data_IF_360909245108
#
_entry.id   IF_360909245108
#
_cell.length_a   1.000
_cell.length_b   1.000
_cell.length_c   1.000
_cell.angle_alpha   90.00
_cell.angle_beta   90.00
_cell.angle_gamma   90.00
#
_symmetry.space_group_name_H-M   'P 1'
#
loop_
_entity.id
_entity.type
_entity.pdbx_description
1 polymer ?
#
# COMPACT_ATOMS: atom_id res chain seq x y z
N UNK A 1 -28.97 -7.08 23.71
CA UNK A 1 -29.11 -7.80 22.21
C UNK A 1 -28.38 -8.60 21.53
N UNK A 2 -27.16 -7.98 21.28
CA UNK A 2 -26.36 -8.45 20.41
C UNK A 2 -25.66 -9.69 21.21
N UNK A 3 -25.73 -9.84 22.74
CA UNK A 3 -25.16 -10.89 22.92
C UNK A 3 -25.64 -12.72 22.94
N UNK A 4 -27.00 -12.26 22.44
CA UNK A 4 -28.39 -13.06 22.54
C UNK A 4 -28.44 -14.09 20.63
N UNK A 5 -27.71 -13.71 19.91
CA UNK A 5 -28.04 -14.28 18.77
C UNK A 5 -28.01 -15.76 18.65
N UNK A 6 -29.69 -16.06 18.72
CA UNK A 6 -29.98 -17.71 18.41
C UNK A 6 -29.47 -18.25 17.08
N UNK A 7 -29.14 -17.62 15.81
CA UNK A 7 -28.89 -18.02 14.47
C UNK A 7 -27.33 -17.80 13.91
N UNK A 8 -26.65 -18.29 13.12
CA UNK A 8 -25.53 -18.28 12.81
C UNK A 8 -25.33 -16.94 12.23
N UNK A 9 -26.22 -16.49 11.62
CA UNK A 9 -26.00 -14.88 10.61
C UNK A 9 -25.92 -13.45 12.27
N UNK A 10 -27.06 -13.99 13.44
CA UNK A 10 -26.55 -13.35 14.23
C UNK A 10 -25.08 -13.36 14.87
N UNK A 11 -24.90 -14.54 14.79
CA UNK A 11 -23.06 -14.43 15.38
C UNK A 11 -22.51 -14.19 14.29
N UNK A 12 -22.55 -14.30 13.12
CA UNK A 12 -21.49 -13.65 12.30
C UNK A 12 -21.72 -11.99 12.34
N UNK A 13 -22.56 -11.35 12.75
CA UNK A 13 -22.83 -10.15 12.60
C UNK A 13 -22.22 -9.20 14.32
N UNK A 14 -22.49 -10.58 15.06
CA UNK A 14 -21.58 -10.05 16.31
C UNK A 14 -20.00 -10.36 16.58
N UNK A 15 -19.90 -11.05 15.47
CA UNK A 15 -18.10 -10.92 15.57
C UNK A 15 -17.99 -10.00 14.94
N UNK A 16 -18.70 -9.62 12.90
CA UNK A 16 -18.19 -8.28 13.40
C UNK A 16 -17.54 -7.04 13.95
N UNK A 17 -18.90 -6.88 14.58
CA UNK A 17 -19.52 -5.63 15.39
C UNK A 17 -18.14 -5.66 16.53
N UNK A 18 -17.96 -6.94 17.13
CA UNK A 18 -16.68 -6.92 18.20
C UNK A 18 -15.76 -6.73 17.59
N UNK A 19 -15.29 -6.85 16.38
CA UNK A 19 -13.79 -6.90 15.56
C UNK A 19 -13.50 -5.91 15.18
N UNK A 20 -14.70 -4.84 14.59
CA UNK A 20 -14.67 -3.19 14.70
C UNK A 20 -14.45 -2.22 15.43
N UNK A 21 -15.39 -2.84 16.83
CA UNK A 21 -15.03 -2.23 17.95
C UNK A 21 -13.53 -2.84 18.66
N UNK A 22 -12.79 -3.43 18.31
CA UNK A 22 -11.74 -4.17 19.08
C UNK A 22 -10.72 -3.30 18.01
N UNK A 23 -11.17 -3.18 16.75
CA UNK A 23 -9.87 -2.57 15.63
C UNK A 23 -10.09 -0.90 16.04
N UNK A 24 -11.29 -0.49 16.61
CA UNK A 24 -11.03 1.02 16.95
C UNK A 24 -10.12 1.16 18.23
N UNK A 25 -10.25 -0.18 19.45
CA UNK A 25 -9.70 0.08 20.25
C UNK A 25 -8.13 -0.21 20.15
N UNK A 26 -7.61 -0.76 18.97
CA UNK A 26 -6.20 -0.83 18.70
C UNK A 26 -6.30 -2.42 18.90
N UNK A 27 -6.82 -3.20 19.70
CA UNK A 27 -6.74 -4.54 20.06
C UNK A 27 -6.74 -5.44 19.09
N UNK A 28 -5.88 -5.74 17.93
CA UNK A 28 -5.31 -5.88 16.47
C UNK A 28 -5.51 -7.61 16.80
N UNK A 29 -4.87 -8.08 17.86
CA UNK A 29 -4.84 -9.37 18.31
C UNK A 29 -6.60 -10.17 18.42
N UNK A 30 -6.95 -10.08 18.99
CA UNK A 30 -8.27 -10.22 19.80
C UNK A 30 -8.88 -9.68 18.27
N UNK A 31 -8.70 -9.00 17.67
CA UNK A 31 -9.79 -9.10 16.63
C UNK A 31 -9.33 -9.76 15.55
N UNK A 32 -8.23 -9.99 15.64
CA UNK A 32 -7.73 -11.52 14.45
C UNK A 32 -8.46 -12.69 15.09
N UNK A 33 -8.07 -12.95 16.33
CA UNK A 33 -8.98 -14.34 17.02
C UNK A 33 -10.40 -14.40 16.67
N UNK A 34 -11.37 -13.35 16.58
CA UNK A 34 -12.43 -13.15 16.50
C UNK A 34 -13.10 -13.42 15.37
N UNK A 35 -12.12 -12.95 14.01
CA UNK A 35 -12.43 -13.71 12.73
C UNK A 35 -12.05 -14.83 12.26
N UNK A 36 -10.96 -15.50 13.03
CA UNK A 36 -10.94 -16.48 12.71
C UNK A 36 -11.39 -17.66 13.09
N UNK A 37 -12.37 -17.38 14.67
CA UNK A 37 -13.65 -17.95 15.19
C UNK A 37 -14.56 -17.90 14.65
N UNK A 38 -14.76 -17.04 13.90
CA UNK A 38 -15.86 -16.50 12.45
C UNK A 38 -15.85 -17.78 12.00
N UNK A 39 -14.57 -18.09 11.32
CA UNK A 39 -14.31 -18.84 10.27
C UNK A 39 -14.56 -20.17 10.83
N UNK A 40 -14.22 -20.51 11.73
CA UNK A 40 -14.45 -21.93 11.75
C UNK A 40 -15.49 -22.38 12.12
N UNK A 41 -16.93 -21.37 12.60
CA UNK A 41 -18.04 -21.23 12.95
C UNK A 41 -18.98 -21.88 11.26
N UNK A 42 -18.32 -20.70 10.56
CA UNK A 42 -18.58 -21.45 9.26
C UNK A 42 -18.07 -22.58 8.12
N UNK A 43 -17.50 -23.17 9.57
CA UNK A 43 -16.82 -24.76 8.77
C UNK A 43 -15.09 -24.94 7.80
N UNK A 44 -15.34 -23.65 8.20
CA UNK A 44 -13.29 -23.42 7.13
C UNK A 44 -12.39 -23.71 8.84
N UNK A 45 -11.58 -24.16 8.04
CA UNK A 45 -10.61 -24.61 8.94
C UNK A 45 -9.61 -23.47 8.93
N UNK A 46 -9.27 -22.34 9.48
CA UNK A 46 -8.17 -21.66 10.02
C UNK A 46 -6.90 -22.07 10.09
N UNK A 47 -5.98 -21.75 9.48
CA UNK A 47 -4.76 -22.07 9.30
C UNK A 47 -3.67 -22.14 10.45
N UNK A 48 -3.30 -22.53 11.32
CA UNK A 48 -2.48 -22.44 12.12
C UNK A 48 -1.03 -21.38 11.86
N UNK A 49 -0.59 -20.42 12.33
CA UNK A 49 0.45 -19.86 12.28
C UNK A 49 2.08 -21.20 11.96
N UNK A 50 2.31 -21.90 12.98
CA UNK A 50 3.17 -22.17 12.88
C UNK A 50 3.99 -23.11 11.47
N UNK A 51 2.68 -23.26 10.75
CA UNK A 51 3.25 -23.82 9.05
C UNK A 51 2.44 -23.40 8.44
N UNK A 52 2.16 -22.34 8.25
CA UNK A 52 1.58 -21.32 7.95
C UNK A 52 2.00 -20.91 5.72
N UNK A 53 3.45 -20.33 5.93
CA UNK A 53 4.15 -19.76 5.08
C UNK A 53 4.29 -20.79 4.00
N UNK A 54 4.63 -22.46 4.54
CA UNK A 54 5.09 -23.65 3.83
C UNK A 54 3.66 -24.12 2.87
N UNK A 55 2.35 -23.93 3.56
CA UNK A 55 1.39 -24.33 3.02
C UNK A 55 0.85 -23.09 2.45
N UNK A 56 0.52 -22.09 2.23
CA UNK A 56 0.58 -21.07 1.37
C UNK A 56 1.57 -21.28 0.08
N UNK A 57 2.58 -21.45 0.08
CA UNK A 57 3.59 -21.30 -0.67
C UNK A 57 3.22 -22.51 -1.45
N UNK A 58 2.35 -23.70 -1.13
CA UNK A 58 2.27 -25.25 -1.85
C UNK A 58 0.57 -24.57 -2.66
N UNK A 59 0.11 -24.08 -1.79
CA UNK A 59 -1.15 -23.48 -2.28
C UNK A 59 -1.07 -22.62 -3.26
N UNK A 60 -0.44 -21.38 -3.72
CA UNK A 60 0.02 -20.64 -4.15
C UNK A 60 0.75 -21.23 -5.61
N UNK A 61 1.29 -22.38 -5.78
CA UNK A 61 1.98 -23.36 -6.91
C UNK A 61 0.72 -24.08 -7.71
N UNK A 62 -0.13 -24.23 -6.79
CA UNK A 62 -1.35 -25.40 -7.10
C UNK A 62 -2.30 -24.64 -7.75
N UNK A 63 -2.50 -22.94 -7.57
CA UNK A 63 -3.22 -22.21 -7.79
C UNK A 63 -2.86 -21.32 -9.16
N UNK A 64 -1.31 -20.92 -9.14
CA UNK A 64 -0.76 -20.63 -10.85
C UNK A 64 -0.81 -22.05 -11.65
N UNK A 65 -1.00 -22.97 -11.06
CA UNK A 65 -1.56 -23.90 -12.48
C UNK A 65 -3.02 -24.04 -12.92
N UNK A 66 -3.92 -24.04 -12.26
CA UNK A 66 -4.79 -24.18 -12.14
C UNK A 66 -5.31 -22.61 -13.06
N UNK A 67 -4.56 -21.44 -12.61
CA UNK A 67 -4.85 -20.49 -13.35
C UNK A 67 -4.22 -19.92 -14.73
N UNK A 68 -3.09 -20.70 -14.85
CA UNK A 68 -2.17 -20.63 -15.91
C UNK A 68 -3.12 -21.50 -17.34
N UNK A 69 -3.54 -22.19 -16.52
CA UNK A 69 -4.80 -23.56 -17.82
C UNK A 69 -5.80 -22.36 -18.48
N UNK A 70 -5.99 -21.31 -17.53
CA UNK A 70 -7.49 -20.24 -17.28
C UNK A 70 -6.82 -19.27 -18.68
N UNK A 71 -8.34 -19.71 -20.12
CA UNK A 71 -7.96 -18.23 -20.30
C UNK A 71 -8.52 -16.74 -20.28
N UNK A 72 -7.74 -15.67 -20.03
CA UNK A 72 -8.85 -14.44 -19.34
C UNK A 72 -10.10 -14.22 -19.95
N UNK A 73 -10.69 -14.53 -21.34
CA UNK A 73 -12.40 -14.98 -21.62
C UNK A 73 -12.91 -15.42 -19.97
N UNK A 74 -12.51 -16.84 -19.94
CA UNK A 74 -12.89 -17.43 -19.11
C UNK A 74 -13.44 -16.95 -17.39
N UNK A 75 -12.13 -15.91 -17.51
CA UNK A 75 -11.86 -15.26 -15.61
C UNK A 75 -12.30 -13.69 -15.69
N UNK A 76 -12.85 -13.39 -16.60
CA UNK A 76 -14.04 -12.65 -17.24
C UNK A 76 -15.20 -13.02 -17.27
N UNK A 77 -15.70 -13.96 -17.26
CA UNK A 77 -16.94 -14.19 -17.61
C UNK A 77 -17.47 -15.27 -16.61
N UNK A 78 -17.18 -15.21 -15.10
CA UNK A 78 -17.74 -16.08 -14.12
C UNK A 78 -18.72 -16.26 -13.83
N UNK A 79 -19.18 -17.81 -13.69
CA UNK A 79 -20.48 -17.93 -13.12
C UNK A 79 -20.88 -17.41 -11.43
N UNK A 80 -22.32 -16.96 -11.58
CA UNK A 80 -22.13 -16.36 -10.08
C UNK A 80 -22.45 -17.37 -9.48
N UNK A 81 -21.85 -16.93 -7.80
CA UNK A 81 -22.04 -17.31 -6.64
C UNK A 81 -23.28 -17.09 -6.09
N UNK A 82 -24.27 -18.03 -6.08
CA UNK A 82 -25.50 -17.71 -5.33
C UNK A 82 -25.61 -18.51 -3.84
N UNK A 83 -24.37 -18.97 -3.17
CA UNK A 83 -24.45 -20.06 -1.87
C UNK A 83 -23.60 -18.31 -0.96
N UNK A 84 -25.30 -18.71 0.14
CA UNK A 84 -24.67 -17.56 0.96
C UNK A 84 -23.57 -17.38 1.94
N UNK A 85 -23.31 -19.14 2.02
CA UNK A 85 -22.41 -19.30 3.12
C UNK A 85 -20.97 -18.95 2.57
N UNK A 86 -20.51 -19.20 1.54
CA UNK A 86 -19.28 -18.82 0.65
C UNK A 86 -19.66 -17.27 0.71
N UNK A 87 -20.40 -16.93 0.51
CA UNK A 87 -20.56 -15.16 0.54
C UNK A 87 -20.21 -14.77 1.82
N UNK A 88 -20.40 -15.44 2.80
CA UNK A 88 -20.32 -14.91 4.25
C UNK A 88 -18.52 -15.14 4.50
N UNK A 89 -17.94 -16.30 4.14
CA UNK A 89 -16.89 -17.03 4.19
C UNK A 89 -15.75 -15.55 3.73
N UNK A 90 -16.25 -15.26 2.29
CA UNK A 90 -15.38 -14.33 1.20
C UNK A 90 -15.41 -12.90 2.24
N UNK A 91 -16.63 -12.23 3.00
CA UNK A 91 -16.41 -11.15 3.79
C UNK A 91 -15.93 -11.38 4.83
N UNK A 92 -15.32 -12.27 5.19
CA UNK A 92 -14.90 -12.66 6.62
C UNK A 92 -13.09 -13.21 6.44
N UNK A 93 -13.09 -13.64 5.25
CA UNK A 93 -11.59 -13.57 4.54
C UNK A 93 -11.28 -12.07 4.28
N UNK A 94 -12.13 -11.48 3.63
CA UNK A 94 -11.34 -9.82 3.36
C UNK A 94 -11.37 -9.22 4.71
N UNK A 95 -11.91 -9.39 5.94
CA UNK A 95 -11.55 -8.75 7.31
C UNK A 95 -10.09 -9.31 7.33
N UNK A 96 -10.28 -11.02 7.41
CA UNK A 96 -8.87 -11.17 7.99
C UNK A 96 -7.86 -10.37 7.20
N UNK A 97 -7.92 -10.62 5.84
CA UNK A 97 -6.83 -9.64 5.26
C UNK A 97 -6.30 -8.29 6.11
N UNK A 98 -7.07 -7.27 6.14
CA UNK A 98 -7.10 -6.29 6.82
C UNK A 98 -6.44 -6.30 8.16
N UNK A 99 -7.24 -6.87 9.13
CA UNK A 99 -6.59 -7.23 10.31
C UNK A 99 -5.13 -8.19 10.59
N UNK A 100 -5.24 -9.02 9.37
CA UNK A 100 -3.88 -9.88 9.16
C UNK A 100 -2.65 -8.41 9.21
N UNK A 101 -3.46 -7.35 8.09
CA UNK A 101 -2.10 -6.13 8.10
C UNK A 101 -1.90 -5.69 9.39
N UNK A 102 -2.78 -4.73 9.97
CA UNK A 102 -2.77 -4.52 11.21
C UNK A 102 -2.14 -4.90 12.51
N UNK A 103 -2.09 -6.43 12.43
CA UNK A 103 -1.75 -7.11 13.55
C UNK A 103 0.10 -7.08 12.90
N UNK A 104 0.31 -6.94 11.62
CA UNK A 104 1.49 -7.67 11.32
C UNK A 104 1.67 -8.80 11.03
N UNK A 105 0.88 -9.74 10.36
CA UNK A 105 1.20 -11.21 10.22
C UNK A 105 0.50 -11.31 8.62
N UNK A 106 1.70 -11.42 8.05
CA UNK A 106 1.54 -11.63 6.83
C UNK A 106 1.06 -13.01 6.22
N UNK A 107 1.54 -14.20 7.11
CA UNK A 107 1.11 -15.33 6.42
C UNK A 107 -0.36 -15.26 7.17
N UNK A 108 -0.89 -14.65 7.55
CA UNK A 108 -2.28 -15.18 7.58
C UNK A 108 -3.00 -14.48 6.46
N UNK A 109 -2.53 -12.59 6.05
CA UNK A 109 -3.04 -11.80 4.75
C UNK A 109 -2.81 -12.55 3.47
N UNK A 110 -1.52 -13.72 3.34
CA UNK A 110 -1.36 -14.56 2.09
C UNK A 110 -2.94 -15.54 2.27
N UNK A 111 -3.02 -16.42 3.38
CA UNK A 111 -3.45 -17.30 3.45
C UNK A 111 -5.02 -17.30 3.09
N UNK A 112 -5.53 -15.94 3.38
CA UNK A 112 -6.74 -15.67 3.30
C UNK A 112 -7.01 -15.54 1.93
N UNK A 113 -5.70 -14.48 1.19
CA UNK A 113 -5.75 -14.35 -0.27
C UNK A 113 -6.16 -15.26 -1.16
N UNK A 114 -4.85 -16.78 -0.57
CA UNK A 114 -4.98 -17.74 -1.40
C UNK A 114 -6.65 -18.49 -1.64
N UNK A 115 -6.79 -18.38 -0.28
CA UNK A 115 -8.05 -18.94 0.11
C UNK A 115 -9.61 -18.02 -0.68
N UNK A 116 -9.31 -17.16 -0.67
CA UNK A 116 -10.40 -15.96 -1.87
C UNK A 116 -10.32 -16.75 -3.24
N UNK A 117 -8.89 -16.90 -3.66
CA UNK A 117 -8.41 -16.93 -5.11
C UNK A 117 -9.27 -18.61 -5.47
N UNK A 118 -9.09 -19.60 -4.94
CA UNK A 118 -9.57 -20.96 -4.69
C UNK A 118 -10.78 -20.71 -4.89
N UNK A 119 -11.83 -20.13 -3.40
CA UNK A 119 -13.43 -19.94 -3.80
C UNK A 119 -13.64 -19.25 -5.15
N UNK A 120 -13.06 -18.05 -5.61
CA UNK A 120 -13.58 -17.58 -7.21
C UNK A 120 -13.14 -18.35 -7.83
N UNK A 121 -12.51 -19.25 -8.16
CA UNK A 121 -12.73 -19.95 -9.23
C UNK A 121 -13.13 -21.46 -8.89
N UNK A 122 -13.72 -22.11 -7.81
CA UNK A 122 -14.04 -22.96 -7.59
C UNK A 122 -16.33 -22.73 -7.78
N UNK A 123 -16.46 -21.60 -7.02
CA UNK A 123 -17.97 -21.16 -6.90
C UNK A 123 -17.95 -19.73 -7.59
N UNK A 124 -16.89 -19.10 -8.44
CA UNK A 124 -17.36 -18.05 -9.18
C UNK A 124 -17.25 -16.72 -8.58
N UNK A 125 -17.77 -15.46 -9.69
CA UNK A 125 -18.30 -14.49 -8.66
C UNK A 125 -19.16 -14.30 -7.55
N UNK A 126 -18.30 -13.82 -6.77
CA UNK A 126 -18.63 -12.71 -5.48
C UNK A 126 -18.51 -11.62 -5.70
N UNK A 127 -18.74 -10.75 -4.53
CA UNK A 127 -19.09 -9.42 -4.33
C UNK A 127 -17.04 -9.11 -4.53
N UNK A 128 -16.28 -9.92 -4.17
CA UNK A 128 -15.40 -9.86 -3.23
C UNK A 128 -14.65 -10.33 -4.79
N UNK A 129 -15.15 -10.40 -5.78
CA UNK A 129 -14.11 -11.46 -6.63
C UNK A 129 -12.89 -10.36 -7.04
N UNK A 130 -13.40 -9.29 -7.41
CA UNK A 130 -12.23 -8.18 -8.18
C UNK A 130 -11.08 -7.95 -6.73
N UNK A 131 -11.26 -7.85 -5.98
CA UNK A 131 -10.32 -8.23 -4.46
C UNK A 131 -9.28 -9.17 -4.13
N UNK A 132 -9.80 -10.24 -5.04
CA UNK A 132 -9.06 -11.45 -4.71
C UNK A 132 -7.87 -11.38 -5.57
N UNK A 133 -8.33 -11.23 -7.04
CA UNK A 133 -7.77 -11.10 -8.27
C UNK A 133 -6.20 -10.11 -7.91
N UNK A 134 -7.14 -8.64 -7.14
CA UNK A 134 -5.53 -7.79 -6.99
C UNK A 134 -4.86 -8.41 -5.83
N UNK A 135 -5.08 -8.67 -4.97
CA UNK A 135 -4.34 -9.20 -3.86
C UNK A 135 -3.17 -10.19 -4.10
N UNK A 136 -4.28 -11.22 -4.77
CA UNK A 136 -2.93 -12.33 -5.29
C UNK A 136 -2.28 -11.99 -6.94
N UNK A 137 -2.78 -11.28 -7.04
CA UNK A 137 -1.71 -10.18 -8.18
C UNK A 137 -0.93 -9.46 -7.37
N UNK A 138 -0.89 -8.64 -6.34
CA UNK A 138 -0.26 -8.13 -5.63
C UNK A 138 1.16 -9.16 -4.80
N UNK A 139 0.66 -10.28 -4.09
CA UNK A 139 1.59 -11.43 -3.97
C UNK A 139 2.76 -12.06 -4.92
N UNK A 140 2.17 -12.07 -6.31
CA UNK A 140 3.00 -12.61 -7.26
C UNK A 140 3.76 -11.86 -7.76
N UNK A 141 3.67 -10.00 -7.46
CA UNK A 141 4.71 -8.85 -8.05
C UNK A 141 5.61 -8.95 -6.98
N UNK A 142 5.24 -9.05 -5.35
CA UNK A 142 6.00 -9.05 -4.40
C UNK A 142 6.80 -10.20 -4.93
N UNK A 143 6.26 -11.81 -4.85
CA UNK A 143 7.54 -12.33 -5.41
C UNK A 143 8.46 -12.44 -6.45
N UNK A 144 7.52 -12.15 -7.74
CA UNK A 144 8.18 -11.60 -8.46
C UNK A 144 9.88 -10.82 -8.03
N UNK A 145 9.47 -9.77 -7.39
CA UNK A 145 10.67 -8.97 -7.44
C UNK A 145 11.59 -9.62 -6.33
N UNK A 146 11.25 -10.35 -5.25
CA UNK A 146 11.90 -11.22 -4.56
C UNK A 146 12.58 -12.39 -5.33
N UNK A 147 12.57 -12.95 -6.36
CA UNK A 147 13.08 -13.84 -6.97
C UNK A 147 13.57 -13.74 -8.34
N UNK A 148 13.37 -11.98 -9.02
CA UNK A 148 13.87 -11.43 -10.33
C UNK A 148 12.77 -12.38 -11.06
N UNK A 149 11.89 -12.95 -10.97
CA UNK A 149 10.83 -13.86 -11.88
C UNK A 149 9.96 -13.13 -12.52
N UNK A 150 10.08 -13.22 -14.15
CA UNK A 150 9.53 -12.09 -14.69
C UNK A 150 8.21 -12.65 -15.45
N UNK A 151 8.49 -13.89 -15.32
CA UNK A 151 7.38 -14.89 -15.67
C UNK A 151 5.98 -14.98 -14.38
N UNK A 152 6.41 -14.50 -13.54
CA UNK A 152 5.45 -14.16 -12.15
C UNK A 152 5.26 -13.00 -12.37
N UNK A 153 6.33 -12.25 -12.55
CA UNK A 153 5.69 -10.50 -12.65
C UNK A 153 4.46 -10.14 -14.06
N UNK A 154 4.81 -11.13 -14.91
CA UNK A 154 3.48 -11.16 -16.12
C UNK A 154 1.95 -11.19 -15.30
N UNK A 155 2.25 -12.52 -14.57
CA UNK A 155 1.45 -13.46 -14.27
C UNK A 155 0.62 -12.39 -12.71
N UNK A 156 0.87 -12.19 -11.96
CA UNK A 156 0.67 -10.79 -11.36
C UNK A 156 0.41 -9.66 -11.32
N UNK A 157 0.76 -9.41 -12.95
CA UNK A 157 0.09 -8.01 -13.77
C UNK A 157 -1.40 -8.29 -14.59
N UNK A 158 -1.11 -9.84 -15.27
CA UNK A 158 -2.26 -10.36 -15.72
C UNK A 158 -3.96 -10.28 -14.66
N UNK A 159 -3.43 -10.65 -13.26
CA UNK A 159 -4.34 -10.87 -12.26
C UNK A 159 -4.73 -9.45 -11.89
N UNK A 160 -3.80 -8.32 -11.85
CA UNK A 160 -4.09 -6.95 -11.65
C UNK A 160 -5.40 -6.30 -12.70
N UNK A 161 -5.20 -6.88 -14.02
CA UNK A 161 -5.65 -6.78 -15.36
C UNK A 161 -7.02 -7.31 -14.81
N UNK A 162 -7.72 -8.73 -14.61
CA UNK A 162 -8.70 -9.11 -14.39
C UNK A 162 -9.70 -8.50 -13.34
N UNK A 163 -8.75 -8.32 -11.72
CA UNK A 163 -9.29 -7.16 -11.14
C UNK A 163 -9.63 -5.81 -11.36
N UNK A 164 -9.01 -5.04 -12.26
CA UNK A 164 -9.43 -3.87 -12.86
C UNK A 164 -11.20 -3.92 -13.63
N UNK A 165 -10.51 -4.66 -14.52
CA UNK A 165 -12.09 -5.00 -15.42
C UNK A 165 -13.24 -5.51 -15.01
N UNK A 166 -13.21 -6.65 -14.11
CA UNK A 166 -13.95 -6.71 -12.70
C UNK A 166 -14.50 -5.75 -11.49
N UNK A 167 -13.88 -4.98 -11.38
CA UNK A 167 -14.28 -4.21 -10.00
C UNK A 167 -14.83 -3.21 -10.38
N UNK A 168 -16.43 -3.33 -9.98
CA UNK A 168 -17.29 -2.48 -10.15
C UNK A 168 -16.93 -0.97 -8.87
N UNK A 169 -16.07 0.16 -9.35
CA UNK A 169 -15.63 1.22 -9.02
C UNK A 169 -16.44 1.92 -8.01
N UNK A 170 -17.76 2.21 -7.71
CA UNK A 170 -18.69 2.70 -6.62
C UNK A 170 -18.93 1.79 -5.53
N UNK A 171 -18.68 0.45 -5.59
CA UNK A 171 -18.74 -0.97 -5.20
C UNK A 171 -17.67 -0.84 -3.83
N UNK A 172 -17.74 -1.06 -2.48
CA UNK A 172 -16.55 -1.34 -1.53
C UNK A 172 -15.58 -1.75 -1.68
N UNK A 173 -16.03 -3.30 -2.69
CA UNK A 173 -14.85 -3.74 -3.04
C UNK A 173 -14.54 -3.61 -4.30
N UNK A 174 -15.13 -2.99 -5.16
CA UNK A 174 -14.45 -2.21 -6.38
C UNK A 174 -13.71 -1.11 -6.40
N UNK A 175 -13.89 -0.31 -4.84
CA UNK A 175 -13.13 0.50 -4.91
C UNK A 175 -11.95 0.13 -4.26
N UNK A 176 -11.62 -0.50 -3.02
CA UNK A 176 -10.55 -1.26 -2.80
C UNK A 176 -9.64 -1.96 -3.55
N UNK A 177 -10.06 -3.11 -4.52
CA UNK A 177 -9.86 -3.59 -5.68
C UNK A 177 -8.81 -3.01 -6.32
N UNK A 178 -8.81 -1.40 -7.02
CA UNK A 178 -8.60 -0.76 -7.43
C UNK A 178 -7.20 -0.05 -6.96
N UNK A 179 -7.76 0.39 -5.60
CA UNK A 179 -6.37 1.05 -4.54
C UNK A 179 -5.58 -0.10 -4.77
N UNK A 180 -5.93 -1.79 -4.53
CA UNK A 180 -4.18 -2.55 -3.91
C UNK A 180 -4.05 -2.55 -5.62
N UNK A 181 -4.68 -2.93 -7.08
CA UNK A 181 -4.10 -2.98 -8.11
C UNK A 181 -2.86 -1.92 -8.30
N UNK A 182 -3.38 -0.57 -8.53
CA UNK A 182 -2.83 0.53 -8.86
C UNK A 182 -1.69 0.69 -7.81
N UNK A 183 -1.91 0.85 -6.59
CA UNK A 183 -0.46 0.73 -5.40
C UNK A 183 0.76 -0.67 -5.79
N UNK A 184 0.07 -1.66 -6.42
CA UNK A 184 1.05 -2.39 -5.94
C UNK A 184 1.17 -3.03 -7.73
N UNK A 185 0.26 -2.76 -8.55
CA UNK A 185 0.67 -4.02 -9.93
C UNK A 185 0.55 -2.72 -11.45
N UNK A 186 -0.40 -1.74 -11.22
CA UNK A 186 -0.08 -0.81 -12.64
C UNK A 186 1.13 -0.20 -12.62
N UNK A 187 1.94 0.38 -12.14
CA UNK A 187 2.79 0.98 -12.32
C UNK A 187 3.99 0.41 -13.37
N UNK A 188 3.69 -0.69 -13.31
CA UNK A 188 4.99 -2.05 -13.68
C UNK A 188 4.67 -1.72 -15.01
N UNK A 189 3.83 -1.22 -16.30
CA UNK A 189 3.26 -0.71 -17.16
C UNK A 189 2.62 0.43 -17.29
N UNK A 190 2.20 0.73 -16.68
CA UNK A 190 1.44 2.25 -17.03
C UNK A 190 2.10 2.86 -16.57
N UNK A 191 2.16 4.61 -17.23
CA UNK A 191 3.06 5.74 -16.71
C UNK A 191 1.99 6.90 -15.59
N UNK A 192 3.18 6.59 -14.40
CA UNK A 192 2.04 7.26 -13.54
C UNK A 192 1.65 8.24 -13.72
N UNK A 193 1.91 9.57 -14.36
CA UNK A 193 0.73 10.79 -14.98
C UNK A 193 -0.89 10.19 -15.61
N UNK A 194 -0.44 9.23 -16.30
CA UNK A 194 -1.69 9.18 -16.94
C UNK A 194 -2.68 8.47 -15.93
N UNK A 195 -2.22 7.94 -14.97
CA UNK A 195 -3.27 7.11 -13.95
C UNK A 195 -3.79 8.01 -12.69
N UNK A 196 -3.11 9.27 -12.86
CA UNK A 196 -3.53 10.30 -11.53
C UNK A 196 -4.93 10.48 -11.78
N UNK A 197 -5.53 10.68 -12.58
CA UNK A 197 -7.52 10.65 -12.84
C UNK A 197 -7.98 10.29 -12.46
N UNK A 198 -7.14 8.49 -12.79
CA UNK A 198 -8.31 7.02 -12.02
C UNK A 198 -8.21 7.03 -10.66
N UNK A 199 -6.70 7.18 -10.26
CA UNK A 199 -6.50 7.65 -8.76
C UNK A 199 -7.41 8.30 -8.02
N UNK A 200 -7.58 9.61 -8.52
CA UNK A 200 -8.42 10.67 -7.69
C UNK A 200 -10.13 10.25 -7.63
N UNK A 201 -10.69 9.37 -9.27
CA UNK A 201 -11.78 8.87 -8.97
C UNK A 201 -11.73 7.80 -7.91
N UNK A 202 -11.09 6.79 -7.82
CA UNK A 202 -10.67 5.85 -6.81
C UNK A 202 -11.37 6.38 -5.21
N UNK A 203 -10.20 7.34 -4.94
CA UNK A 203 -10.65 8.49 -4.17
C UNK A 203 -11.61 8.37 -3.24
N UNK A 204 -12.46 9.11 -4.70
CA UNK A 204 -13.50 9.47 -4.51
C UNK A 204 -14.96 8.54 -4.20
N UNK A 205 -14.77 7.88 -4.63
CA UNK A 205 -15.62 6.63 -4.73
C UNK A 205 -15.43 5.59 -3.28
N UNK A 206 -14.19 5.71 -2.83
CA UNK A 206 -13.73 5.03 -1.49
C UNK A 206 -14.70 6.07 -0.33
N UNK A 207 -14.28 7.28 -0.55
CA UNK A 207 -15.33 8.47 0.48
C UNK A 207 -17.02 7.91 0.35
N UNK A 208 -17.55 8.03 -0.88
CA UNK A 208 -18.69 7.80 -1.65
C UNK A 208 -19.28 6.41 -0.36
N UNK A 209 -18.73 5.43 -1.04
CA UNK A 209 -19.14 3.66 -0.28
C UNK A 209 -18.52 3.53 0.91
N UNK A 210 -17.69 4.18 1.71
CA UNK A 210 -16.92 3.97 3.11
C UNK A 210 -15.99 3.18 3.37
N UNK A 211 -15.34 3.02 2.15
CA UNK A 211 -14.04 2.27 2.23
C UNK A 211 -12.77 3.35 3.19
N UNK A 212 -13.18 3.43 4.05
CA UNK A 212 -11.68 4.26 4.76
C UNK A 212 -10.79 3.95 4.99
N UNK A 213 -11.15 2.21 5.27
CA UNK A 213 -9.41 1.40 5.28
C UNK A 213 -8.26 1.62 4.17
N UNK A 214 -8.76 1.47 3.27
CA UNK A 214 -7.70 1.86 1.37
C UNK A 214 -7.91 3.48 1.34
N UNK A 215 -8.63 4.30 1.48
CA UNK A 215 -8.10 5.69 1.40
C UNK A 215 -6.79 5.85 1.48
N UNK A 216 -5.88 5.57 2.92
CA UNK A 216 -4.69 5.81 3.13
C UNK A 216 -3.90 5.11 1.74
N UNK A 217 -4.38 3.85 1.29
CA UNK A 217 -3.31 3.27 -0.08
C UNK A 217 -3.19 4.44 -1.04
N UNK A 218 -4.83 4.93 -1.63
CA UNK A 218 -5.06 5.57 -2.79
C UNK A 218 -4.24 6.68 -2.64
N UNK A 219 -4.49 7.36 -1.60
CA UNK A 219 -3.68 8.59 -0.78
C UNK A 219 -2.42 8.60 -1.41
N UNK A 220 -1.82 7.79 -0.87
CA UNK A 220 -0.08 7.82 -1.12
C UNK A 220 -0.35 7.08 -2.29
N UNK A 221 -0.71 6.59 -2.97
CA UNK A 221 -0.40 6.29 -4.25
C UNK A 221 -0.54 7.37 -5.41
N UNK A 222 -1.46 8.35 -4.90
CA UNK A 222 -1.45 9.48 -5.59
C UNK A 222 -0.30 10.95 -5.35
N UNK A 223 -0.31 10.41 -4.34
CA UNK A 223 0.90 11.26 -4.00
C UNK A 223 2.43 10.81 -4.63
N UNK A 224 2.76 9.32 -4.76
CA UNK A 224 3.76 8.78 -5.29
C UNK A 224 3.73 8.91 -6.81
N UNK A 225 2.49 8.83 -7.58
CA UNK A 225 2.48 8.51 -8.60
C UNK A 225 3.01 10.43 -9.27
N UNK A 226 2.28 11.12 -8.33
CA UNK A 226 2.22 12.43 -8.77
C UNK A 226 4.24 12.82 -8.77
N UNK A 227 4.52 13.10 -7.56
CA UNK A 227 5.99 13.07 -7.74
C UNK A 227 6.73 12.30 -8.58
N UNK A 228 6.86 10.90 -9.29
CA UNK A 228 7.54 10.04 -9.76
C UNK A 228 7.30 10.33 -11.18
N UNK A 229 5.77 11.24 -11.58
CA UNK A 229 5.84 11.32 -12.87
C UNK A 229 6.00 12.92 -13.43
N UNK A 230 6.99 13.26 -12.33
CA UNK A 230 7.29 15.42 -12.05
C UNK A 230 6.37 16.33 -12.52
N UNK A 231 4.90 16.21 -11.69
CA UNK A 231 3.53 16.81 -12.38
C UNK A 231 3.59 18.05 -11.31
N UNK A 232 2.83 19.21 -11.63
CA UNK A 232 3.04 20.31 -10.78
C UNK A 232 2.99 20.33 -9.55
N UNK A 233 3.92 20.44 -8.80
CA UNK A 233 3.92 20.45 -7.06
C UNK A 233 2.70 21.35 -6.39
N UNK A 234 2.16 22.19 -7.48
CA UNK A 234 1.43 23.23 -6.70
C UNK A 234 -0.40 22.78 -6.61
N UNK A 235 -0.29 22.04 -7.43
CA UNK A 235 -1.34 20.85 -7.93
C UNK A 235 -1.71 19.43 -6.67
N UNK A 236 -0.40 19.23 -6.48
CA UNK A 236 -0.45 18.02 -5.72
C UNK A 236 -0.88 18.45 -4.30
N UNK A 237 -0.54 19.57 -3.72
CA UNK A 237 -0.57 20.43 -2.82
C UNK A 237 -1.88 21.18 -2.24
N UNK A 238 -2.49 21.50 -3.34
CA UNK A 238 -4.14 21.94 -3.33
C UNK A 238 -4.85 20.47 -3.31
N UNK A 239 -4.81 19.29 -3.79
CA UNK A 239 -5.10 18.20 -3.68
C UNK A 239 -4.75 17.76 -1.98
N UNK A 240 -3.72 17.92 -1.50
CA UNK A 240 -3.51 17.11 -0.08
C UNK A 240 -4.27 18.42 0.90
N UNK A 241 -4.56 19.60 0.76
CA UNK A 241 -5.24 20.74 1.51
C UNK A 241 -6.62 19.80 1.31
N UNK A 242 -7.17 19.81 0.01
CA UNK A 242 -8.58 19.31 0.15
C UNK A 242 -8.51 17.30 1.03
N UNK A 243 -7.71 17.19 0.80
CA UNK A 243 -7.48 15.35 1.37
C UNK A 243 -8.04 15.91 2.92
N UNK A 244 -6.93 16.32 3.67
CA UNK A 244 -6.57 16.89 4.69
C UNK A 244 -7.84 17.29 5.39
N UNK A 245 -8.79 18.19 5.06
CA UNK A 245 -9.97 18.95 5.20
C UNK A 245 -10.96 17.82 5.32
N UNK A 246 -10.90 16.76 4.45
CA UNK A 246 -11.91 15.10 4.39
C UNK A 246 -11.71 14.40 5.43
N UNK A 247 -10.25 13.85 5.67
CA UNK A 247 -9.77 13.42 7.05
C UNK A 247 -9.85 14.27 7.73
N UNK A 248 -10.40 15.41 8.48
CA UNK A 248 -10.89 16.15 9.43
C UNK A 248 -11.93 15.97 9.41
N UNK A 249 -12.92 15.92 8.36
CA UNK A 249 -14.73 15.89 8.29
C UNK A 249 -14.85 14.74 8.61
N UNK A 250 -14.10 13.31 7.90
CA UNK A 250 -14.97 12.24 8.19
C UNK A 250 -14.27 11.76 9.35
N UNK A 251 -13.31 12.31 10.21
CA UNK A 251 -12.73 11.56 11.44
C UNK A 251 -11.87 10.65 11.23
N UNK A 252 -11.07 10.59 10.34
CA UNK A 252 -10.36 9.70 9.92
C UNK A 252 -8.60 9.60 10.43
N UNK A 253 -8.83 8.00 11.18
CA UNK A 253 -7.37 7.73 11.51
C UNK A 253 -6.61 8.15 10.47
N UNK A 254 -4.88 8.25 11.33
CA UNK A 254 -3.76 8.14 9.69
C UNK A 254 -3.80 9.47 9.16
N UNK A 255 -3.67 10.96 9.86
CA UNK A 255 -3.79 12.02 8.72
C UNK A 255 -2.59 12.37 8.86
N UNK A 256 -1.20 11.83 9.17
CA UNK A 256 -0.19 11.43 9.14
C UNK A 256 0.31 11.36 7.36
N UNK A 257 -0.90 10.71 6.97
CA UNK A 257 -0.75 10.36 4.93
C UNK A 257 -0.90 11.56 4.28
N UNK A 258 -1.73 12.52 5.09
CA UNK A 258 -1.91 13.98 3.95
C UNK A 258 -0.65 14.78 4.52
N UNK A 259 -0.86 14.90 5.97
CA UNK A 259 -0.04 16.23 6.50
C UNK A 259 1.57 16.23 6.21
N UNK A 260 1.87 14.94 6.10
CA UNK A 260 3.64 14.79 5.85
C UNK A 260 4.12 15.16 4.47
N UNK A 261 3.17 14.60 3.57
CA UNK A 261 3.55 14.90 2.18
C UNK A 261 3.35 16.37 1.71
N UNK A 262 2.42 17.08 2.54
CA UNK A 262 1.82 18.30 2.42
C UNK A 262 3.01 19.24 2.63
N UNK A 263 3.33 19.01 4.16
CA UNK A 263 4.93 19.67 4.27
C UNK A 263 5.90 19.42 3.55
N UNK A 264 5.72 18.48 3.17
CA UNK A 264 6.93 17.99 2.23
C UNK A 264 6.92 19.09 0.88
N UNK A 265 5.75 19.22 0.37
CA UNK A 265 5.66 19.23 -1.02
C UNK A 265 6.06 21.26 -0.88
N UNK A 266 5.45 21.40 0.52
CA UNK A 266 5.63 22.71 0.81
C UNK A 266 6.87 23.05 0.75
N UNK A 267 7.86 22.53 1.58
CA UNK A 267 9.67 22.26 1.32
C UNK A 267 9.96 22.46 0.27
N UNK A 268 9.24 21.76 -0.70
CA UNK A 268 9.84 21.68 -2.32
C UNK A 268 9.60 23.01 -3.11
N UNK A 269 8.36 23.60 -2.34
CA UNK A 269 7.95 24.70 -3.39
C UNK A 269 8.75 26.10 -2.80
N UNK A 270 10.01 26.07 -1.52
CA UNK A 270 10.71 27.04 -0.79
C UNK A 270 9.44 27.38 0.09
N UNK A 271 8.50 27.25 0.49
CA UNK A 271 7.74 27.76 1.77
C UNK A 271 8.19 27.88 3.14
N UNK A 272 9.53 27.15 3.27
CA UNK A 272 9.89 26.76 4.63
C UNK A 272 11.73 27.20 5.00
N UNK A 273 12.11 27.44 5.87
CA UNK A 273 13.13 27.75 5.91
C UNK A 273 14.35 26.79 6.36
N UNK A 274 13.71 25.72 6.84
CA UNK A 274 14.71 23.95 6.46
C UNK A 274 13.99 23.43 5.72
N UNK A 275 14.19 22.59 4.47
CA UNK A 275 13.73 21.84 3.59
C UNK A 275 13.29 20.37 4.52
N UNK A 276 14.19 20.13 5.79
CA UNK A 276 14.32 19.19 6.29
C UNK A 276 13.55 18.36 7.28
N UNK A 277 12.96 19.94 7.70
CA UNK A 277 11.76 20.11 8.75
C UNK A 277 10.47 19.64 7.88
N UNK A 278 9.94 18.35 8.39
CA UNK A 278 8.44 18.30 8.09
C UNK A 278 7.48 18.50 9.39
N UNK A 279 7.80 18.53 10.29
CA UNK A 279 6.67 19.07 11.56
C UNK A 279 7.74 19.27 12.60
N UNK A 280 6.87 20.51 12.85
CA UNK A 280 6.92 21.78 13.89
C UNK A 280 7.57 22.27 13.40
N UNK A 281 8.39 22.83 13.84
CA UNK A 281 9.46 24.54 13.44
C UNK A 281 10.40 24.05 13.28
N UNK A 282 11.34 23.10 13.88
CA UNK A 282 12.53 22.61 14.50
C UNK A 282 12.33 22.00 14.18
N UNK A 283 14.06 21.14 14.11
CA UNK A 283 14.29 19.59 14.37
C UNK A 283 14.30 18.96 15.55
N UNK A 284 13.94 19.64 16.59
CA UNK A 284 13.77 19.01 17.84
C UNK A 284 12.03 18.98 18.42
N UNK A 285 11.42 19.74 17.43
CA UNK A 285 10.19 19.19 17.22
C UNK A 285 9.72 18.16 16.30
N UNK A 286 10.41 18.14 15.34
CA UNK A 286 10.81 16.89 14.41
C UNK A 286 11.04 15.14 15.52
N UNK A 287 12.08 15.38 16.29
CA UNK A 287 12.70 14.30 16.63
C UNK A 287 11.63 13.94 17.99
N UNK A 288 10.96 14.81 18.88
CA UNK A 288 9.89 14.86 20.03
C UNK A 288 8.64 14.22 19.16
N UNK A 289 8.32 14.52 17.68
CA UNK A 289 7.25 13.99 16.84
C UNK A 289 7.59 12.64 16.81
N UNK A 290 8.70 11.81 15.93
CA UNK A 290 9.22 10.63 15.94
C UNK A 290 9.24 9.77 17.09
N UNK A 291 9.63 10.50 18.08
CA UNK A 291 9.52 9.98 19.69
C UNK A 291 8.21 9.37 20.24
N UNK A 292 7.42 10.01 19.85
CA UNK A 292 5.73 10.33 20.21
C UNK A 292 4.92 8.85 19.54
N UNK A 293 5.56 8.97 17.88
CA UNK A 293 4.80 8.22 16.92
C UNK A 293 5.31 6.68 17.15
N UNK A 294 6.98 6.07 17.91
CA UNK A 294 7.40 5.41 18.24
C UNK A 294 6.43 4.87 19.20
N UNK A 295 6.28 5.78 20.46
CA UNK A 295 5.85 5.19 21.36
C UNK A 295 4.33 4.15 21.26
N UNK A 296 3.42 5.40 20.13
CA UNK A 296 2.14 4.86 19.91
C UNK A 296 2.36 3.72 18.81
N UNK A 297 3.30 3.16 18.42
CA UNK A 297 3.46 2.32 17.17
C UNK A 297 3.18 2.47 15.90
N UNK A 298 3.32 3.79 15.71
CA UNK A 298 2.81 4.24 14.15
C UNK A 298 3.79 4.46 13.40
N UNK A 299 4.87 3.06 13.35
CA UNK A 299 5.83 3.10 12.36
C UNK A 299 5.69 3.55 11.06
N UNK A 300 4.70 3.55 10.20
CA UNK A 300 3.86 3.81 9.25
C UNK A 300 4.18 5.08 8.86
N UNK A 301 3.65 6.11 10.08
CA UNK A 301 4.73 7.38 9.76
C UNK A 301 5.70 7.70 10.05
N UNK A 302 6.56 7.25 10.66
CA UNK A 302 7.82 7.43 11.14
C UNK A 302 8.76 6.61 9.84
N UNK A 303 8.43 5.57 9.51
CA UNK A 303 9.06 5.44 7.53
C UNK A 303 9.01 6.49 7.04
N UNK A 304 7.40 6.81 6.41
CA UNK A 304 7.35 7.63 5.67
C UNK A 304 7.39 8.87 6.10
N UNK A 305 8.04 9.33 6.92
CA UNK A 305 8.84 10.82 8.16
C UNK A 305 10.38 10.81 7.52
N UNK A 306 10.85 9.34 7.82
CA UNK A 306 12.17 9.28 7.24
C UNK A 306 12.41 9.39 5.87
N UNK A 307 11.59 8.59 4.67
CA UNK A 307 11.52 8.87 3.48
C UNK A 307 11.27 9.70 2.74
N UNK A 308 10.57 11.07 3.33
CA UNK A 308 10.64 12.18 2.36
C UNK A 308 11.71 13.24 3.00
N UNK A 309 12.44 12.79 4.33
CA UNK A 309 13.64 13.64 4.78
C UNK A 309 14.77 13.30 3.93
N UNK A 310 14.59 12.02 3.69
CA UNK A 310 15.81 11.02 2.66
C UNK A 310 15.58 11.71 0.99
N UNK A 311 14.36 11.78 0.67
CA UNK A 311 14.33 12.27 -0.92
C UNK A 311 13.97 13.86 -0.82
N UNK A 312 13.94 15.04 0.69
CA UNK A 312 14.72 16.02 0.27
C UNK A 312 16.20 16.08 0.06
N UNK A 313 16.86 15.26 1.56
CA UNK A 313 18.10 14.98 1.70
C UNK A 313 19.16 14.54 0.29
N UNK A 314 18.67 13.80 -0.66
CA UNK A 314 19.18 14.13 -2.02
C UNK A 314 18.73 14.66 -3.04
N UNK A 315 17.71 15.25 -2.74
CA UNK A 315 17.51 16.52 -3.66
C UNK A 315 18.80 17.77 -3.67
N UNK A 316 18.36 18.05 -1.98
CA UNK A 316 18.88 19.29 -1.41
C UNK A 316 20.73 18.45 -1.22
N UNK A 317 21.42 17.49 -1.97
CA UNK A 317 22.46 16.93 -1.55
C UNK A 317 23.43 17.39 -0.13
N UNK A 318 22.67 16.16 0.56
CA UNK A 318 23.10 16.45 2.01
C UNK A 318 23.13 15.13 2.29
N UNK A 319 24.10 14.57 2.17
CA UNK A 319 24.74 13.28 2.06
C UNK A 319 24.57 12.32 3.43
N UNK A 320 25.15 13.57 4.65
CA UNK A 320 25.03 12.68 5.75
C UNK A 320 23.68 12.24 5.96
N UNK A 321 22.69 13.01 6.22
CA UNK A 321 21.66 13.15 6.96
C UNK A 321 20.76 11.54 5.42
N UNK A 322 20.54 11.95 4.56
CA UNK A 322 20.84 10.68 3.28
C UNK A 322 20.65 9.57 3.95
N UNK A 323 22.03 8.93 4.40
CA UNK A 323 23.18 8.22 4.83
C UNK A 323 21.92 7.85 6.17
N UNK A 324 22.05 8.32 7.01
CA UNK A 324 21.05 8.58 8.53
C UNK A 324 19.92 7.74 8.26
N UNK A 325 19.21 8.53 7.34
CA UNK A 325 17.35 8.45 7.01
C UNK A 325 17.70 7.03 6.15
N UNK A 326 18.29 6.74 5.49
CA UNK A 326 18.39 5.26 4.58
C UNK A 326 18.52 4.27 5.92
N UNK A 327 19.62 4.33 6.68
CA UNK A 327 19.59 3.27 7.93
C UNK A 327 18.51 3.07 8.72
N UNK A 328 17.63 4.15 9.10
CA UNK A 328 16.67 4.68 10.16
C UNK A 328 15.31 3.76 9.17
N UNK A 329 15.14 3.78 7.61
CA UNK A 329 14.38 3.24 7.23
C UNK A 329 14.98 1.56 6.67
N UNK A 330 15.94 1.11 6.74
CA UNK A 330 16.31 -0.43 6.67
C UNK A 330 16.01 -1.09 8.19
N UNK A 331 16.31 -0.49 9.44
CA UNK A 331 15.91 -0.66 10.63
C UNK A 331 14.16 -0.61 10.70
N UNK A 332 13.31 -0.10 10.40
CA UNK A 332 12.00 -0.16 10.44
C UNK A 332 11.56 -1.54 9.91
N UNK A 333 10.50 -2.27 10.66
CA UNK A 333 10.16 -3.64 9.95
C UNK A 333 8.97 -2.97 8.59
N UNK A 334 9.33 -3.45 7.48
CA UNK A 334 8.63 -3.32 7.07
C UNK A 334 6.77 -3.61 6.90
N UNK A 335 6.31 -2.38 7.18
CA UNK A 335 4.61 -2.84 7.84
C UNK A 335 3.92 -1.70 6.32
N UNK A 336 4.37 -0.41 6.14
CA UNK A 336 3.81 -0.12 4.31
C UNK A 336 4.61 -1.18 3.80
N UNK A 337 4.42 -1.89 2.97
CA UNK A 337 5.42 -2.15 1.65
C UNK A 337 5.07 -0.95 0.89
N UNK A 338 6.19 -0.15 1.26
CA UNK A 338 6.77 0.76 0.66
C UNK A 338 7.96 0.19 -0.88
N UNK A 339 8.04 -0.78 -1.22
CA UNK A 339 8.00 -1.31 -2.49
C UNK A 339 8.11 -0.58 -3.37
N UNK A 340 6.60 0.34 -3.97
CA UNK A 340 6.69 1.81 -4.61
C UNK A 340 7.61 2.30 -4.46
N UNK A 341 7.93 2.87 -3.05
CA UNK A 341 9.32 3.22 -2.40
C UNK A 341 10.42 3.12 -2.92
N UNK A 342 10.81 1.85 -2.82
CA UNK A 342 11.86 1.05 -3.59
C UNK A 342 12.53 1.03 -5.21
N UNK A 343 11.27 1.44 -5.37
CA UNK A 343 11.34 1.80 -7.12
C UNK A 343 11.83 3.47 -6.96
N UNK A 344 11.43 4.13 -6.43
CA UNK A 344 12.10 5.81 -6.08
C UNK A 344 13.54 5.62 -5.63
N UNK A 345 13.48 4.72 -4.36
CA UNK A 345 15.31 4.61 -3.79
C UNK A 345 16.05 4.34 -4.96
N UNK A 346 15.83 2.87 -5.88
CA UNK A 346 16.96 2.18 -6.79
C UNK A 346 17.11 3.76 -7.79
N UNK A 347 15.92 4.68 -8.03
CA UNK A 347 16.64 5.79 -8.74
C UNK A 347 17.42 6.63 -7.72
N UNK A 348 17.35 6.97 -6.14
CA UNK A 348 17.59 7.76 -5.48
C UNK A 348 19.03 7.31 -5.28
N UNK A 349 19.35 5.94 -4.82
CA UNK A 349 20.78 5.42 -5.00
C UNK A 349 21.46 5.32 -5.68
N UNK A 350 20.85 4.83 -7.17
CA UNK A 350 21.78 5.64 -8.19
C UNK A 350 22.56 6.78 -8.32
N UNK A 351 21.56 7.73 -7.63
CA UNK A 351 21.93 8.97 -7.99
C UNK A 351 23.44 9.36 -6.49
N UNK A 352 23.18 8.84 -5.44
CA UNK A 352 23.90 9.17 -4.67
C UNK A 352 24.99 8.20 -4.23
N UNK A 353 25.32 7.30 -4.84
CA UNK A 353 26.19 6.58 -5.54
C UNK A 353 27.39 7.42 -6.49
N UNK A 354 26.65 7.67 -7.82
CA UNK A 354 27.14 8.20 -9.15
C UNK A 354 27.95 9.55 -8.42
N UNK A 355 27.50 10.50 -7.40
CA UNK A 355 27.94 11.68 -6.71
C UNK A 355 28.96 11.09 -5.72
N UNK A 356 29.05 10.10 -5.13
CA UNK A 356 30.52 9.74 -4.17
C UNK A 356 31.61 8.70 -5.20
N UNK A 357 31.30 8.67 -6.80
CA UNK A 357 32.26 8.68 -6.93
C UNK A 357 32.76 9.35 -7.80
N UNK A 358 32.04 10.46 -8.52
CA UNK A 358 32.20 11.77 -8.89
C UNK A 358 33.29 12.48 -7.83
N UNK A 359 32.89 12.81 -6.77
CA UNK A 359 34.03 13.54 -5.62
C UNK A 359 35.44 12.48 -5.54
N UNK A 360 35.33 11.28 -5.42
CA UNK A 360 36.42 10.80 -5.69
C UNK A 360 37.01 10.49 -6.52
N UNK A 361 36.64 10.55 -7.87
CA UNK A 361 37.36 10.81 -9.38
C UNK A 361 37.84 12.18 -9.41
N UNK A 362 37.06 13.20 -8.91
CA UNK A 362 37.23 14.49 -9.33
C UNK A 362 38.77 15.18 -8.55
N UNK A 363 39.61 13.88 -7.79
CA UNK A 363 41.21 14.45 -7.70
C UNK A 363 41.73 14.14 -8.46
N UNK A 364 41.55 13.52 -9.35
CA UNK A 364 42.65 13.17 -10.94
C UNK A 364 42.55 14.26 -12.04
N UNK A 365 42.44 15.38 -12.17
CA UNK A 365 42.49 16.42 -13.30
C UNK A 365 42.81 17.77 -12.99
N UNK A 366 43.99 18.31 -12.72
CA UNK A 366 44.31 19.60 -12.63
C UNK A 366 44.63 20.13 -13.88
N UNK A 367 44.24 20.81 -14.83
CA UNK A 367 44.78 22.10 -15.45
C UNK A 367 43.51 22.53 -16.51
N UNK A 368 42.91 23.62 -16.27
CA UNK A 368 42.45 24.32 -17.69
C UNK A 368 41.40 25.35 -16.91
N UNK A 369 41.57 26.41 -17.10
CA UNK A 369 40.41 27.13 -17.05
C UNK A 369 39.16 27.73 -17.42
N UNK A 370 38.06 27.49 -16.94
CA UNK A 370 36.60 27.79 -17.30
C UNK A 370 35.96 28.34 -16.23
N UNK A 371 35.33 29.57 -16.81
CA UNK A 371 34.78 30.09 -15.88
C UNK A 371 33.38 29.86 -15.99
N UNK A 372 32.47 29.62 -14.98
CA UNK A 372 31.28 29.28 -15.11
C UNK A 372 29.91 30.05 -16.15
N UNK A 373 29.65 28.94 -16.92
CA UNK A 373 28.40 29.81 -17.69
C UNK A 373 27.29 29.15 -17.00
N UNK A 374 26.38 30.55 -16.31
CA UNK A 374 24.98 29.96 -15.65
C UNK A 374 23.94 29.03 -16.45
N UNK A 375 23.13 28.36 -15.92
CA UNK A 375 21.95 27.51 -16.88
C UNK A 375 21.82 26.29 -17.06
N UNK A 376 22.02 25.42 -16.29
CA UNK A 376 21.50 24.09 -16.70
C UNK A 376 20.57 23.73 -15.60
N UNK A 377 19.08 23.93 -16.27
CA UNK A 377 17.62 23.36 -15.88
C UNK A 377 18.18 21.91 -16.38
N UNK A 378 18.17 20.72 -15.11
CA UNK A 378 17.71 19.64 -15.49
C UNK A 378 16.34 19.19 -15.77
N UNK A 379 15.79 19.28 -16.65
CA UNK A 379 14.78 18.74 -16.97
C UNK A 379 14.70 16.88 -16.56
N UNK A 380 14.32 16.57 -15.66
CA UNK A 380 13.72 15.24 -15.47
C UNK A 380 12.61 14.32 -16.32
N UNK A 381 13.02 13.90 -16.63
CA UNK A 381 12.31 12.38 -17.95
C UNK A 381 11.20 11.56 -17.37
#
# INVERSE_FOLDING_TARGET
VLENGKNLKDQIMLHQAKTGLSIGKKNYQYALEQVLSALELLGEKPPQEVDLSKTVSHVIENLSRQIHEKENHSLLQPGHCTDKKTSDVMILLCDLIKISRLCKSKAYEEAATVRMMSICLDSGYTSQYSTSFAHYGAILMERALATDDLDLAKEGYRMGQISEKMARLKSLYGGHSLAIFHHYISHWRRTYRRSLGQILSIYNAQLESGDYFHIPFTTFTYVQYHLASGHNLSKLDDNLQLFDALYQDYKMDNHWTTQLPQRFVSNLLGETSDPFVLYGNTIEDQNARIDQMEKAGENDAVQLMHFLILFNSVLFHNPELSKSCLEKNQKGKRVIDLEALDNLLSVLHRYCFSSHNREKGGKKRVGGNYQPSTRSTARLV
#
